data_IF_766543970505
#
_entry.id   IF_766543970505
#
_cell.length_a   1.000
_cell.length_b   1.000
_cell.length_c   1.000
_cell.angle_alpha   90.00
_cell.angle_beta   90.00
_cell.angle_gamma   90.00
#
_symmetry.space_group_name_H-M   'P 1'
#
loop_
_entity.id
_entity.type
_entity.pdbx_description
1 polymer ?
#
# COMPACT_ATOMS: atom_id res chain seq x y z
N UNK A 1 23.06 -5.09 -9.40
CA UNK A 1 22.13 -4.25 -8.58
C UNK A 1 21.93 -2.89 -9.38
N UNK A 2 22.75 -2.64 -9.56
CA UNK A 2 23.14 -0.92 -9.79
C UNK A 2 22.60 -0.85 -11.22
N UNK A 3 22.41 -1.71 -12.24
CA UNK A 3 21.86 -1.91 -13.84
C UNK A 3 20.07 -1.41 -13.58
N UNK A 4 19.42 -2.01 -12.44
CA UNK A 4 18.08 -2.27 -12.16
C UNK A 4 17.42 -1.05 -11.68
N UNK A 5 18.30 0.10 -10.54
CA UNK A 5 17.54 0.94 -10.12
C UNK A 5 17.95 2.34 -10.91
N UNK A 6 18.80 2.06 -11.78
CA UNK A 6 18.90 3.37 -13.16
C UNK A 6 17.81 3.13 -14.20
N UNK A 7 17.77 2.04 -14.34
CA UNK A 7 16.12 1.89 -15.38
C UNK A 7 14.83 2.39 -14.77
N UNK A 8 14.71 2.16 -13.33
CA UNK A 8 13.69 2.73 -12.58
C UNK A 8 13.62 4.22 -11.87
N UNK A 9 14.99 4.23 -11.83
CA UNK A 9 14.95 6.29 -11.63
C UNK A 9 15.22 7.10 -13.16
N UNK A 10 14.81 7.40 -14.00
CA UNK A 10 15.07 8.13 -15.41
C UNK A 10 15.98 9.19 -14.39
N UNK A 11 17.31 9.64 -14.79
CA UNK A 11 18.37 10.62 -14.56
C UNK A 11 18.44 11.36 -15.85
N UNK A 12 18.81 12.60 -15.56
CA UNK A 12 19.43 13.57 -16.96
C UNK A 12 21.14 13.60 -16.07
N UNK A 13 21.52 12.74 -17.37
CA UNK A 13 23.59 12.93 -17.46
C UNK A 13 24.16 11.69 -16.84
N UNK A 14 23.48 10.54 -16.69
CA UNK A 14 24.42 9.03 -16.05
C UNK A 14 24.40 9.06 -14.81
N UNK A 15 24.70 8.25 -14.19
CA UNK A 15 25.28 7.49 -13.06
C UNK A 15 27.22 8.72 -12.53
N UNK A 16 26.31 9.99 -12.39
CA UNK A 16 26.89 10.50 -11.32
C UNK A 16 26.94 10.57 -9.72
N UNK A 17 27.09 9.70 -9.33
CA UNK A 17 27.03 9.89 -7.59
C UNK A 17 27.64 8.88 -6.75
N UNK A 18 29.02 9.15 -6.41
CA UNK A 18 29.62 8.35 -5.40
C UNK A 18 28.73 8.41 -4.10
N UNK A 19 28.12 7.16 -4.13
CA UNK A 19 27.01 6.87 -2.66
C UNK A 19 27.73 7.50 -1.17
N UNK A 20 26.98 8.59 -0.87
CA UNK A 20 27.02 9.04 -0.32
C UNK A 20 27.58 7.96 1.62
N UNK A 21 28.32 8.71 2.39
CA UNK A 21 28.36 7.66 3.75
C UNK A 21 27.23 7.81 4.39
N UNK A 22 26.35 8.81 4.42
CA UNK A 22 24.46 8.56 4.95
C UNK A 22 24.06 7.66 4.00
N UNK A 23 24.34 7.25 2.87
CA UNK A 23 23.57 6.41 1.76
C UNK A 23 23.55 5.34 3.02
N UNK A 24 24.75 4.96 2.73
CA UNK A 24 25.46 3.87 3.18
C UNK A 24 24.95 3.64 4.83
N UNK A 25 25.30 4.45 5.63
CA UNK A 25 24.60 4.04 6.86
C UNK A 25 23.14 4.03 7.45
N UNK A 26 22.16 4.78 6.34
CA UNK A 26 20.85 4.17 6.18
C UNK A 26 20.59 3.03 6.04
N UNK A 27 21.34 2.14 4.65
CA UNK A 27 20.84 0.84 4.42
C UNK A 27 21.58 0.33 5.58
N UNK A 28 22.43 0.71 5.93
CA UNK A 28 23.08 -0.89 6.98
C UNK A 28 21.68 -0.62 8.18
N UNK A 29 21.68 1.25 8.52
CA UNK A 29 20.57 1.16 10.26
C UNK A 29 19.50 0.34 9.44
N UNK A 30 18.70 0.44 8.03
CA UNK A 30 17.48 -0.04 7.92
C UNK A 30 16.95 -1.64 7.76
N UNK A 31 19.20 -1.95 7.24
CA UNK A 31 18.92 -3.48 7.36
C UNK A 31 18.76 -4.33 8.61
N UNK A 32 19.83 -3.57 9.96
CA UNK A 32 19.51 -3.47 11.33
C UNK A 32 18.67 -3.65 11.53
N UNK A 33 17.74 -2.78 11.41
CA UNK A 33 16.40 -2.60 11.95
C UNK A 33 14.64 -3.75 11.51
N UNK A 34 15.85 -4.13 10.19
CA UNK A 34 15.00 -4.97 9.72
C UNK A 34 15.63 -6.59 10.35
N UNK A 35 16.86 -7.08 10.62
CA UNK A 35 16.97 -8.16 11.14
C UNK A 35 16.14 -8.42 12.77
N UNK A 36 16.44 -6.69 13.31
CA UNK A 36 15.74 -7.09 14.92
C UNK A 36 14.62 -7.21 14.54
N UNK A 37 13.69 -6.41 13.58
CA UNK A 37 12.16 -6.65 13.81
C UNK A 37 11.89 -8.49 13.26
N UNK A 38 11.92 -8.90 12.62
CA UNK A 38 12.18 -10.41 12.13
C UNK A 38 12.85 -11.31 13.54
N UNK A 39 13.80 -11.06 13.84
CA UNK A 39 14.15 -11.49 15.08
C UNK A 39 13.12 -11.54 16.41
N UNK A 40 12.58 -10.48 16.48
CA UNK A 40 11.02 -10.21 17.25
C UNK A 40 10.18 -11.00 17.17
N UNK A 41 9.76 -11.14 16.14
CA UNK A 41 8.48 -11.77 14.75
C UNK A 41 9.24 -13.17 14.96
N UNK A 42 9.83 -13.28 15.03
CA UNK A 42 10.18 -14.91 15.30
C UNK A 42 9.69 -15.45 16.57
N UNK A 43 10.41 -14.52 17.65
CA UNK A 43 10.21 -14.35 18.78
C UNK A 43 8.84 -15.19 19.51
N UNK A 44 8.11 -14.20 18.73
CA UNK A 44 6.69 -14.21 19.12
C UNK A 44 6.10 -15.57 19.23
N UNK A 45 6.59 -16.39 17.72
CA UNK A 45 5.68 -17.66 18.04
C UNK A 45 6.07 -18.26 19.12
N UNK A 46 7.40 -18.29 19.17
CA UNK A 46 7.90 -18.89 20.52
C UNK A 46 7.06 -18.67 21.69
N UNK A 47 7.03 -17.57 22.28
CA UNK A 47 5.92 -17.35 23.69
C UNK A 47 4.66 -16.80 23.72
N UNK A 48 4.29 -16.91 22.54
CA UNK A 48 2.40 -16.39 22.01
C UNK A 48 2.70 -15.06 21.61
N UNK A 49 0.98 -14.61 20.56
CA UNK A 49 0.90 -13.59 20.52
C UNK A 49 0.23 -12.44 21.19
N UNK A 50 -0.32 -12.96 22.20
CA UNK A 50 -0.90 -12.78 22.79
C UNK A 50 0.05 -11.89 24.23
N UNK A 51 1.07 -12.67 24.62
CA UNK A 51 2.47 -12.13 25.18
C UNK A 51 3.50 -10.91 24.38
N UNK A 52 3.35 -11.33 23.30
CA UNK A 52 4.28 -10.46 22.52
C UNK A 52 3.59 -9.37 21.94
N UNK A 53 2.15 -8.83 21.57
CA UNK A 53 2.03 -8.18 20.79
C UNK A 53 0.88 -7.39 21.42
N UNK A 54 0.57 -8.02 22.74
CA UNK A 54 -0.36 -7.35 23.63
C UNK A 54 -1.99 -7.39 23.26
N UNK A 55 -2.01 -8.37 22.25
CA UNK A 55 -3.92 -8.38 21.53
C UNK A 55 -4.43 -9.22 22.53
N UNK A 56 -5.76 -8.72 22.66
CA UNK A 56 -6.77 -9.69 23.89
C UNK A 56 -8.06 -9.94 22.85
N UNK A 57 -9.12 -10.54 23.54
CA UNK A 57 -10.50 -10.43 22.85
C UNK A 57 -10.90 -8.84 23.21
N UNK A 58 -10.83 -7.85 23.73
CA UNK A 58 -11.35 -6.58 23.76
C UNK A 58 -10.48 -5.98 22.60
N UNK A 59 -9.59 -6.02 22.78
CA UNK A 59 -8.51 -5.38 21.52
C UNK A 59 -7.90 -6.51 20.57
N UNK A 60 -8.44 -6.73 19.68
CA UNK A 60 -8.46 -7.95 19.03
C UNK A 60 -7.03 -7.62 17.38
N UNK A 61 -7.11 -6.18 17.39
CA UNK A 61 -6.20 -5.43 16.74
C UNK A 61 -5.02 -4.67 16.83
N UNK A 62 -3.85 -4.90 16.99
CA UNK A 62 -2.94 -4.43 17.17
C UNK A 62 -2.07 -3.74 16.27
N UNK A 63 -0.59 -2.73 16.22
CA UNK A 63 0.02 -2.00 15.76
C UNK A 63 0.51 -2.97 14.52
N UNK A 64 0.60 -4.24 14.47
CA UNK A 64 1.06 -5.04 13.23
C UNK A 64 -0.13 -5.48 12.47
N UNK A 65 -1.58 -5.15 12.85
CA UNK A 65 -2.63 -4.73 11.82
C UNK A 65 -2.83 -3.62 11.06
N UNK A 66 -2.39 -2.22 11.53
CA UNK A 66 -2.49 -1.49 11.71
C UNK A 66 -1.09 -1.50 10.08
N UNK A 67 -0.38 -1.70 10.92
CA UNK A 67 1.36 -1.34 9.89
C UNK A 67 1.18 -2.15 8.68
N UNK A 68 -0.10 -3.54 8.80
CA UNK A 68 -0.34 -4.36 7.41
C UNK A 68 -1.70 -3.76 6.82
N UNK A 69 -2.60 -2.63 7.37
CA UNK A 69 -3.25 -2.29 5.96
C UNK A 69 -2.24 -1.48 5.69
N UNK A 70 -1.52 0.00 6.24
CA UNK A 70 -0.43 1.10 5.86
C UNK A 70 0.07 0.23 4.63
N UNK A 71 0.59 -0.71 5.11
CA UNK A 71 1.57 -1.06 3.64
C UNK A 71 0.76 -1.65 2.26
N UNK A 72 -0.70 -2.18 2.46
CA UNK A 72 -1.51 -2.76 1.57
C UNK A 72 -2.16 -1.63 0.96
N UNK A 73 -2.19 -0.88 1.47
CA UNK A 73 -3.12 0.54 1.25
C UNK A 73 -2.54 1.38 0.57
N UNK A 74 -1.34 1.63 0.72
CA UNK A 74 -0.20 2.57 -0.02
C UNK A 74 0.43 1.67 -1.08
N UNK A 75 0.27 0.18 -1.21
CA UNK A 75 0.69 -0.75 -2.35
C UNK A 75 -0.58 -0.21 -4.00
N UNK A 76 -1.65 -0.36 -3.38
CA UNK A 76 -3.21 -0.16 -3.86
C UNK A 76 -2.80 1.35 -4.23
N UNK A 77 -2.91 2.06 -3.65
CA UNK A 77 -2.47 3.24 -4.36
C UNK A 77 -0.82 3.53 -4.79
N UNK A 78 -0.29 3.22 -5.16
CA UNK A 78 1.19 3.13 -5.65
C UNK A 78 0.42 2.57 -7.41
N UNK A 79 -0.17 1.73 -6.96
CA UNK A 79 -0.63 1.11 -8.58
C UNK A 79 -1.83 1.77 -8.94
N UNK A 80 -2.90 2.01 -8.36
CA UNK A 80 -4.06 2.96 -8.95
C UNK A 80 -3.03 4.43 -9.99
N UNK A 81 -2.00 4.77 -8.77
CA UNK A 81 -1.46 6.45 -9.57
C UNK A 81 -0.35 5.69 -10.60
N UNK A 82 -0.14 4.71 -10.65
CA UNK A 82 0.78 4.03 -11.48
C UNK A 82 0.23 3.68 -13.12
N UNK A 83 -1.02 3.52 -12.82
CA UNK A 83 -2.32 2.86 -14.10
C UNK A 83 -2.39 4.17 -14.72
N UNK A 84 -2.69 5.25 -14.57
CA UNK A 84 -2.90 6.42 -15.18
C UNK A 84 -2.12 6.85 -16.15
N UNK A 85 -1.22 6.87 -15.86
CA UNK A 85 0.13 6.42 -16.95
C UNK A 85 0.29 5.37 -18.07
N UNK A 86 0.48 4.05 -17.39
CA UNK A 86 0.70 3.30 -18.58
C UNK A 86 -0.33 1.75 -19.09
N UNK A 87 -1.54 2.33 -18.28
CA UNK A 87 -2.96 1.44 -18.47
C UNK A 87 -4.06 2.52 -19.47
N UNK A 88 -3.87 4.02 -18.70
CA UNK A 88 -4.87 4.83 -19.46
C UNK A 88 -4.40 6.02 -20.02
N UNK A 89 -2.95 6.10 -20.42
CA UNK A 89 -2.03 6.30 -21.27
C UNK A 89 -1.98 7.98 -20.92
N UNK A 90 -2.00 8.32 -20.00
CA UNK A 90 -2.14 9.34 -19.32
C UNK A 90 -0.75 10.19 -19.66
N UNK A 91 0.03 10.88 -20.08
CA UNK A 91 1.22 11.02 -20.56
C UNK A 91 1.96 11.73 -19.24
N UNK A 92 1.69 12.38 -18.76
CA UNK A 92 2.46 13.36 -17.78
C UNK A 92 2.59 12.20 -16.60
N UNK A 93 2.21 10.74 -16.67
CA UNK A 93 2.38 9.86 -15.30
C UNK A 93 3.21 8.52 -15.83
N UNK A 94 3.42 8.74 -17.18
CA UNK A 94 4.24 7.89 -17.88
C UNK A 94 5.62 7.72 -17.25
N UNK A 95 6.24 8.56 -16.83
CA UNK A 95 7.38 9.01 -16.33
C UNK A 95 7.77 8.31 -14.82
N UNK A 96 6.99 8.14 -14.26
CA UNK A 96 6.47 7.68 -12.95
C UNK A 96 5.79 6.33 -12.93
N UNK A 97 5.48 5.76 -13.40
CA UNK A 97 4.52 4.06 -13.95
C UNK A 97 5.53 3.13 -13.33
N UNK A 98 7.12 3.05 -13.94
CA UNK A 98 7.80 2.02 -13.50
C UNK A 98 8.06 2.10 -12.18
N UNK A 99 8.20 2.54 -11.57
CA UNK A 99 8.50 3.38 -10.39
C UNK A 99 7.62 2.97 -9.30
N UNK A 100 6.16 3.69 -9.45
CA UNK A 100 4.90 3.33 -9.13
C UNK A 100 4.66 2.08 -8.48
N UNK A 101 5.06 1.08 -10.00
CA UNK A 101 5.03 -0.56 -10.22
C UNK A 101 5.61 -1.23 -9.05
N UNK A 102 7.18 -0.93 -8.85
CA UNK A 102 8.30 -0.95 -8.42
C UNK A 102 8.09 -0.92 -6.98
N UNK A 103 7.36 0.03 -6.63
CA UNK A 103 7.53 0.48 -5.17
C UNK A 103 6.05 -0.57 -4.23
N UNK A 104 5.09 -0.19 -5.67
CA UNK A 104 4.15 -1.10 -5.04
C UNK A 104 4.08 -2.45 -4.49
N UNK A 105 5.13 -3.34 -5.23
CA UNK A 105 5.23 -4.74 -5.40
C UNK A 105 6.12 -4.85 -3.87
N UNK A 106 7.13 -3.91 -3.74
CA UNK A 106 7.88 -3.63 -2.17
C UNK A 106 7.09 -3.65 -1.01
N UNK A 107 6.00 -2.66 -1.44
CA UNK A 107 4.92 -2.80 -0.27
C UNK A 107 3.86 -3.43 0.00
N UNK A 108 3.09 -4.08 -1.09
CA UNK A 108 2.85 -5.27 -0.44
C UNK A 108 3.37 -6.22 0.02
N UNK A 109 4.39 -6.96 -0.19
CA UNK A 109 5.38 -8.39 0.27
C UNK A 109 5.84 -7.48 1.50
N UNK A 110 6.09 -5.99 1.86
CA UNK A 110 5.99 -6.04 3.28
C UNK A 110 4.53 -6.02 4.09
N UNK A 111 4.00 -5.68 3.60
CA UNK A 111 2.22 -5.78 3.84
C UNK A 111 2.51 -7.16 4.61
N UNK A 112 2.46 -8.56 3.14
CA UNK A 112 2.72 -9.63 3.81
C UNK A 112 3.39 -10.15 4.76
N UNK A 113 4.38 -9.54 4.79
CA UNK A 113 5.68 -10.06 5.73
C UNK A 113 4.78 -9.75 7.62
N UNK A 114 4.54 -8.58 7.46
CA UNK A 114 3.83 -8.01 8.97
C UNK A 114 2.50 -8.87 8.97
N UNK A 115 1.55 -9.31 8.10
CA UNK A 115 0.38 -9.93 8.62
C UNK A 115 0.84 -11.46 8.70
N UNK A 116 1.61 -11.87 8.29
CA UNK A 116 3.10 -13.38 8.29
C UNK A 116 3.12 -13.10 9.54
N UNK A 117 3.80 -12.41 10.34
CA UNK A 117 3.79 -12.10 12.25
C UNK A 117 2.96 -11.98 12.88
N UNK A 118 2.10 -11.43 12.36
CA UNK A 118 0.36 -11.43 13.30
C UNK A 118 -0.28 -12.69 13.39
N UNK A 119 -0.27 -13.31 12.50
CA UNK A 119 -1.25 -14.69 12.11
C UNK A 119 -0.74 -15.71 12.90
N UNK A 120 -0.55 -16.27 13.96
CA UNK A 120 -0.19 -17.34 14.73
C UNK A 120 -0.08 -18.74 13.75
N UNK A 121 -0.24 -19.00 12.87
CA UNK A 121 -0.44 -20.06 11.92
C UNK A 121 -0.22 -19.38 10.47
N UNK A 122 0.66 -18.57 9.98
CA UNK A 122 1.02 -17.76 8.44
C UNK A 122 1.25 -18.74 7.30
N UNK A 123 1.49 -19.97 7.73
CA UNK A 123 1.05 -21.34 6.55
C UNK A 123 -0.11 -21.99 6.50
N UNK A 124 -0.58 -22.23 7.23
CA UNK A 124 -2.03 -22.57 7.12
C UNK A 124 -2.90 -21.36 6.27
N UNK A 125 -2.76 -19.88 7.05
CA UNK A 125 -3.46 -19.14 6.01
C UNK A 125 -3.13 -19.55 4.28
N UNK A 126 -1.79 -19.61 4.20
CA UNK A 126 -1.62 -19.44 2.63
C UNK A 126 -1.70 -20.51 2.27
N UNK A 127 -1.86 -22.29 2.31
CA UNK A 127 -2.45 -23.44 2.39
C UNK A 127 -3.92 -23.51 2.45
N UNK A 128 -4.37 -22.75 3.31
CA UNK A 128 -5.79 -22.99 3.16
C UNK A 128 -6.86 -22.09 2.14
N UNK A 129 -6.41 -21.24 2.04
CA UNK A 129 -6.74 -20.16 1.17
C UNK A 129 -6.91 -20.70 -0.23
N UNK A 130 -5.87 -21.64 -0.32
CA UNK A 130 -6.07 -22.43 -1.70
C UNK A 130 -6.81 -23.75 -2.01
N UNK A 131 -7.06 -24.62 -0.86
CA UNK A 131 -7.23 -25.68 -1.38
C UNK A 131 -8.72 -25.86 0.15
N UNK A 132 -8.82 -25.15 0.51
CA UNK A 132 -9.69 -24.90 1.62
C UNK A 132 -10.67 -23.74 1.30
N UNK A 133 -11.47 -23.26 0.12
CA UNK A 133 -12.13 -22.16 -0.64
C UNK A 133 -13.24 -22.09 0.27
N UNK A 134 -13.73 -20.42 1.33
CA UNK A 134 -14.93 -20.10 1.98
C UNK A 134 -14.98 -18.88 1.20
N UNK A 135 -15.92 -18.99 -0.10
CA UNK A 135 -16.39 -17.63 -0.85
C UNK A 135 -17.03 -16.96 -0.03
N UNK A 136 -17.52 -17.57 1.20
CA UNK A 136 -18.40 -16.53 1.92
C UNK A 136 -17.77 -15.64 3.25
N UNK A 137 -16.55 -15.74 3.10
CA UNK A 137 -15.43 -14.97 3.94
C UNK A 137 -14.81 -14.09 3.57
N UNK A 138 -15.26 -12.68 4.27
CA UNK A 138 -14.34 -11.40 3.57
C UNK A 138 -12.47 -11.75 3.34
N UNK A 139 -12.30 -12.38 4.88
CA UNK A 139 -10.53 -13.18 5.20
C UNK A 139 -10.01 -13.34 3.85
N UNK A 140 -11.07 -14.84 3.68
CA UNK A 140 -10.15 -15.16 2.25
C UNK A 140 -10.42 -14.70 1.11
N UNK A 141 -11.38 -13.76 0.84
CA UNK A 141 -11.44 -13.06 -0.50
C UNK A 141 -10.13 -12.17 -0.34
N UNK A 142 -9.77 -11.70 1.02
CA UNK A 142 -8.68 -10.55 0.95
C UNK A 142 -6.98 -11.70 0.71
N UNK A 143 -7.01 -12.53 1.15
CA UNK A 143 -5.86 -13.31 0.77
C UNK A 143 -5.57 -13.81 -0.63
N UNK A 144 -6.73 -14.33 -1.52
CA UNK A 144 -7.42 -14.47 -2.55
C UNK A 144 -6.85 -13.20 -3.84
N UNK A 145 -7.51 -12.39 -3.53
CA UNK A 145 -7.76 -10.85 -4.05
C UNK A 145 -6.18 -10.00 -3.90
N UNK A 146 -5.89 -10.38 -2.96
CA UNK A 146 -3.85 -9.70 -2.68
C UNK A 146 -3.24 -10.35 -3.35
N UNK A 147 -3.54 -11.62 -3.44
CA UNK A 147 -2.71 -12.72 -4.00
C UNK A 147 -2.57 -12.76 -5.83
N UNK A 148 -3.79 -12.40 -6.07
CA UNK A 148 -3.75 -12.04 -7.34
C UNK A 148 -3.19 -10.89 -8.13
N UNK A 149 -3.67 -10.00 -7.51
CA UNK A 149 -2.99 -8.33 -6.91
C UNK A 149 -1.30 -8.56 -7.73
N UNK A 150 -0.74 -9.32 -6.49
CA UNK A 150 0.72 -9.27 -6.18
C UNK A 150 1.04 -10.13 -7.57
N UNK A 151 0.55 -11.15 -7.74
CA UNK A 151 0.62 -12.06 -9.33
C UNK A 151 0.78 -11.56 -10.44
N UNK A 152 -0.35 -10.22 -10.43
CA UNK A 152 0.07 -9.57 -11.55
C UNK A 152 0.82 -8.80 -11.57
N UNK A 153 0.64 -8.00 -10.65
CA UNK A 153 2.34 -6.78 -10.60
C UNK A 153 3.62 -7.64 -11.03
N UNK A 154 3.98 -8.57 -10.77
CA UNK A 154 5.15 -8.93 -11.06
C UNK A 154 5.21 -9.34 -11.98
N UNK A 155 4.33 -9.99 -12.78
CA UNK A 155 4.36 -9.92 -14.60
C UNK A 155 4.28 -8.69 -15.50
N UNK A 156 3.79 -7.92 -14.69
CA UNK A 156 3.63 -6.60 -15.22
C UNK A 156 4.82 -5.99 -15.08
N UNK A 157 5.62 -6.06 -14.05
CA UNK A 157 6.78 -5.21 -13.91
C UNK A 157 8.05 -6.08 -14.62
N UNK A 158 7.53 -7.35 -14.43
CA UNK A 158 8.93 -7.71 -15.71
C UNK A 158 8.35 -7.66 -17.48
N UNK A 159 7.44 -7.52 -17.34
CA UNK A 159 7.06 -7.15 -18.69
C UNK A 159 7.65 -5.48 -19.39
N UNK A 160 7.28 -4.90 -18.33
CA UNK A 160 7.82 -3.73 -18.38
C UNK A 160 9.48 -3.50 -17.97
N UNK A 161 9.95 -4.52 -17.81
CA UNK A 161 11.06 -4.60 -17.66
C UNK A 161 11.90 -5.20 -19.18
N UNK A 162 11.18 -6.01 -19.95
CA UNK A 162 11.46 -6.67 -21.04
C UNK A 162 11.03 -5.06 -22.28
N UNK A 163 10.54 -4.47 -21.75
CA UNK A 163 10.41 -3.22 -22.79
C UNK A 163 8.58 -3.70 -23.46
N UNK A 164 7.68 -4.56 -23.13
CA UNK A 164 6.95 -4.91 -23.75
C UNK A 164 5.50 -4.22 -23.09
N UNK A 165 5.45 -3.21 -23.30
CA UNK A 165 4.38 -1.93 -23.06
C UNK A 165 2.95 -2.24 -23.32
N UNK A 166 2.89 -3.03 -24.13
CA UNK A 166 1.09 -3.10 -24.42
C UNK A 166 0.83 -4.39 -23.91
N UNK A 167 1.75 -4.94 -23.53
CA UNK A 167 0.96 -6.82 -22.35
C UNK A 167 1.48 -6.29 -21.24
N UNK A 168 2.65 -5.16 -21.02
CA UNK A 168 2.33 -4.75 -19.51
C UNK A 168 1.13 -4.17 -19.03
N UNK A 169 0.36 -3.36 -19.88
CA UNK A 169 -0.65 -2.58 -19.96
C UNK A 169 -2.08 -3.25 -20.00
N UNK A 170 -2.04 -4.66 -20.25
CA UNK A 170 -3.17 -5.61 -20.20
C UNK A 170 -3.14 -6.25 -18.26
N UNK A 171 -1.98 -6.49 -18.28
CA UNK A 171 -1.42 -7.40 -16.89
C UNK A 171 -1.86 -5.81 -15.98
N UNK A 172 -1.14 -4.85 -16.37
CA UNK A 172 -1.53 -3.84 -15.28
C UNK A 172 -2.85 -3.42 -14.88
N UNK A 173 -3.82 -3.58 -16.15
CA UNK A 173 -5.49 -3.14 -15.99
C UNK A 173 -6.09 -4.38 -14.81
N UNK A 174 -5.41 -5.62 -15.38
CA UNK A 174 -5.79 -6.74 -13.90
C UNK A 174 -5.27 -6.52 -12.83
N UNK A 175 -3.59 -6.26 -12.74
CA UNK A 175 -3.45 -6.02 -11.52
C UNK A 175 -4.59 -4.70 -10.83
N UNK A 176 -4.58 -3.51 -11.73
CA UNK A 176 -5.76 -2.17 -10.89
C UNK A 176 -7.10 -3.36 -10.41
N UNK A 177 -7.80 -4.09 -11.58
CA UNK A 177 -9.07 -4.82 -10.85
C UNK A 177 -9.25 -5.24 -10.13
N UNK A 178 -8.01 -6.37 -9.54
CA UNK A 178 -7.65 -7.22 -8.70
C UNK A 178 -7.37 -6.36 -7.36
N UNK A 179 -6.75 -5.37 -7.48
CA UNK A 179 -5.94 -4.39 -6.27
C UNK A 179 -7.38 -3.32 -5.81
N UNK A 180 -7.92 -2.66 -6.76
CA UNK A 180 -9.55 -2.04 -6.31
C UNK A 180 -10.45 -3.17 -5.59
N UNK A 181 -10.80 -4.12 -5.86
CA UNK A 181 -11.11 -5.11 -5.37
C UNK A 181 -10.97 -5.82 -3.97
N UNK A 182 -9.75 -5.56 -4.02
CA UNK A 182 -9.08 -6.28 -2.52
C UNK A 182 -9.15 -5.35 -2.09
N UNK A 183 -8.58 -4.11 -2.20
CA UNK A 183 -8.89 -2.93 -0.97
C UNK A 183 -10.25 -2.63 -1.16
N UNK A 184 -11.56 -2.49 -1.64
CA UNK A 184 -12.59 -2.47 -1.17
C UNK A 184 -13.19 -3.54 -0.52
N UNK A 185 -12.61 -5.02 -1.02
CA UNK A 185 -12.90 -5.73 0.58
C UNK A 185 -12.35 -5.67 1.79
N UNK A 186 -11.27 -5.06 1.60
CA UNK A 186 -10.22 -4.48 2.90
C UNK A 186 -11.44 -3.51 3.95
N UNK A 187 -11.94 -2.45 2.89
CA UNK A 187 -12.87 -1.28 3.87
C UNK A 187 -13.25 -2.31 4.10
N UNK A 188 -14.45 -2.89 3.52
CA UNK A 188 -15.78 -3.47 3.71
C UNK A 188 -15.54 -4.65 4.74
N UNK A 189 -14.11 -5.72 5.35
CA UNK A 189 -14.25 -6.01 6.69
C UNK A 189 -14.09 -5.10 7.94
N UNK A 190 -13.70 -3.41 7.44
CA UNK A 190 -13.81 -2.56 8.72
C UNK A 190 -15.10 -2.27 8.49
N UNK A 191 -16.11 -2.03 7.37
CA UNK A 191 -17.42 -1.31 7.61
C UNK A 191 -18.47 -2.36 8.09
N UNK A 192 -18.42 -3.88 8.42
CA UNK A 192 -19.07 -4.58 8.61
C UNK A 192 -18.88 -4.81 10.12
N UNK A 193 -17.81 -4.52 10.89
CA UNK A 193 -17.95 -4.21 12.31
C UNK A 193 -18.77 -3.62 12.82
N UNK A 194 -20.13 -4.17 13.42
CA UNK A 194 -21.14 -4.08 14.10
C UNK A 194 -20.61 -3.35 15.62
N UNK A 195 -19.76 -4.04 16.01
CA UNK A 195 -19.39 -3.46 17.54
C UNK A 195 -18.49 -2.11 17.39
N UNK A 196 -18.18 -2.11 16.43
CA UNK A 196 -17.07 -0.38 16.15
C UNK A 196 -17.80 0.77 15.17
N UNK A 197 -18.84 1.05 15.68
CA UNK A 197 -19.73 1.97 15.30
C UNK A 197 -19.30 3.53 14.64
N UNK A 198 -17.82 3.65 14.59
CA UNK A 198 -17.39 4.89 13.92
C UNK A 198 -17.01 4.09 12.67
N UNK A 199 -16.72 2.55 12.55
CA UNK A 199 -16.38 2.40 11.34
C UNK A 199 -17.60 1.47 10.54
N UNK A 200 -18.30 0.90 11.25
CA UNK A 200 -19.69 1.35 10.89
C UNK A 200 -20.56 1.37 9.49
N UNK A 201 -20.63 0.29 8.47
CA UNK A 201 -21.51 1.22 7.09
C UNK A 201 -20.64 1.09 5.70
N UNK A 202 -21.79 1.70 4.76
CA UNK A 202 -21.10 1.17 3.17
C UNK A 202 -20.11 1.94 2.83
N UNK A 203 -19.62 3.12 3.53
CA UNK A 203 -18.96 4.27 3.34
C UNK A 203 -17.24 3.60 3.19
N UNK A 204 -17.15 2.34 3.72
CA UNK A 204 -15.74 2.41 4.22
C UNK A 204 -14.60 1.50 3.10
N UNK A 205 -15.54 0.85 2.24
CA UNK A 205 -14.95 0.53 0.79
C UNK A 205 -14.43 1.73 -0.20
N UNK A 206 -15.52 2.39 -0.55
CA UNK A 206 -14.81 3.73 -1.27
C UNK A 206 -14.28 4.68 -0.49
N UNK A 207 -14.04 5.07 0.95
CA UNK A 207 -13.21 5.68 1.40
C UNK A 207 -11.40 5.36 1.40
N UNK A 208 -11.77 3.92 1.73
CA UNK A 208 -10.36 2.81 1.83
C UNK A 208 -9.57 3.23 -0.01
N UNK A 209 -10.45 3.56 -0.98
CA UNK A 209 -9.93 3.06 -2.45
C UNK A 209 -9.37 4.59 -2.32
N UNK A 210 -9.93 5.68 -2.05
CA UNK A 210 -9.95 7.23 -2.09
C UNK A 210 -8.48 7.42 -1.19
N UNK A 211 -8.56 7.14 -0.07
CA UNK A 211 -7.22 6.91 1.01
C UNK A 211 -5.76 6.13 0.34
N UNK A 212 -6.14 5.00 -0.32
CA UNK A 212 -4.88 4.45 -1.17
C UNK A 212 -4.54 5.26 -1.97
N UNK A 213 -5.43 5.95 -2.92
CA UNK A 213 -4.78 7.02 -4.27
C UNK A 213 -4.32 8.15 -3.04
N UNK A 214 -4.31 8.27 -2.27
CA UNK A 214 -3.65 10.07 -1.96
C UNK A 214 -2.45 9.21 -1.21
N UNK A 215 -1.99 8.14 -0.28
CA UNK A 215 -1.33 7.23 0.42
C UNK A 215 0.16 6.73 -1.13
N UNK A 216 -0.71 6.19 -2.35
CA UNK A 216 -0.17 6.13 -3.20
C UNK A 216 1.04 7.78 -3.64
N UNK A 217 -0.01 8.38 -4.26
CA UNK A 217 0.57 10.03 -4.37
C UNK A 217 1.79 10.55 -3.72
N UNK A 218 1.25 10.47 -2.08
CA UNK A 218 2.18 10.97 -1.13
C UNK A 218 3.55 9.60 -0.95
N UNK A 219 3.53 8.25 -1.49
CA UNK A 219 4.47 7.38 -1.37
C UNK A 219 5.45 7.68 -2.30
N UNK A 220 4.76 7.72 -3.72
CA UNK A 220 6.12 8.15 -4.60
C UNK A 220 6.83 9.55 -5.06
N UNK A 221 5.84 10.26 -4.05
CA UNK A 221 6.58 11.91 -3.65
C UNK A 221 7.85 11.79 -3.08
N UNK A 222 7.59 10.68 -1.82
CA UNK A 222 8.39 10.60 -0.77
C UNK A 222 9.21 10.31 -1.25
N UNK A 223 9.32 8.72 -2.16
CA UNK A 223 10.58 7.57 -2.22
C UNK A 223 11.00 8.75 -3.31
N UNK A 224 10.73 9.46 -4.42
CA UNK A 224 11.51 9.60 -5.11
C UNK A 224 12.28 10.88 -4.38
N UNK A 225 12.20 11.87 -4.16
CA UNK A 225 12.43 12.81 -3.12
C UNK A 225 13.60 12.49 -2.67
N UNK A 226 13.40 10.83 -1.47
CA UNK A 226 14.32 10.45 -0.85
C UNK A 226 15.78 9.58 -1.69
N UNK A 227 15.14 9.43 -2.83
CA UNK A 227 16.15 8.26 -3.71
C UNK A 227 16.94 9.52 -4.56
N UNK A 228 16.29 10.26 -4.94
CA UNK A 228 17.18 11.63 -5.57
C UNK A 228 18.64 12.07 -4.68
N UNK A 229 17.88 12.59 -3.91
CA UNK A 229 18.34 13.71 -2.72
C UNK A 229 19.54 13.00 -2.02
N UNK A 230 19.29 11.64 -1.25
CA UNK A 230 20.39 10.60 -0.97
C UNK A 230 21.47 10.33 -1.84
N UNK A 231 20.99 9.86 -2.95
CA UNK A 231 21.88 9.72 -4.42
C UNK A 231 22.48 10.88 -5.09
N UNK A 232 22.26 12.33 -4.69
CA UNK A 232 23.01 13.13 -5.29
C UNK A 232 22.35 13.53 -6.71
N UNK A 233 21.40 12.74 -7.06
CA UNK A 233 20.93 13.08 -8.80
C UNK A 233 20.43 13.96 -9.03
N UNK A 234 20.41 14.53 -10.32
CA UNK A 234 19.37 15.56 -10.83
C UNK A 234 17.98 14.93 -11.49
N UNK A 235 16.62 15.14 -11.08
CA UNK A 235 15.40 14.90 -11.81
C UNK A 235 14.92 15.49 -13.28
N UNK A 236 14.91 14.48 -13.83
CA UNK A 236 14.62 14.91 -15.52
C UNK A 236 13.60 16.02 -15.37
N UNK A 237 13.29 16.76 -16.24
CA UNK A 237 11.75 17.94 -16.73
C UNK A 237 10.59 17.23 -16.58
N UNK A 238 10.82 16.01 -17.08
CA UNK A 238 9.31 14.81 -17.45
C UNK A 238 9.00 14.31 -16.04
N UNK A 239 10.26 14.03 -15.56
CA UNK A 239 9.56 13.39 -14.10
C UNK A 239 9.32 14.39 -13.08
N UNK A 240 10.17 15.41 -13.03
CA UNK A 240 9.42 16.47 -11.89
C UNK A 240 7.59 17.10 -12.64
N UNK A 241 7.72 17.02 -13.96
CA UNK A 241 6.58 17.45 -14.25
C UNK A 241 5.39 16.68 -13.53
N UNK A 242 5.56 15.28 -13.81
CA UNK A 242 4.81 13.81 -12.92
C UNK A 242 4.72 13.89 -11.80
N UNK A 243 5.92 14.83 -11.14
CA UNK A 243 5.11 14.50 -9.59
C UNK A 243 4.28 15.64 -9.14
N UNK A 244 4.65 16.50 -9.95
CA UNK A 244 3.71 17.76 -9.81
C UNK A 244 2.41 17.67 -10.23
N UNK A 245 2.05 16.65 -10.84
CA UNK A 245 0.83 16.31 -11.47
C UNK A 245 0.10 15.48 -10.25
N UNK A 246 1.21 14.75 -9.86
CA UNK A 246 0.80 13.64 -8.75
C UNK A 246 0.66 14.41 -7.31
N UNK A 247 1.20 15.19 -7.04
CA UNK A 247 0.90 16.69 -6.30
C UNK A 247 -0.26 16.97 -6.39
N UNK A 248 -0.80 17.29 -7.36
CA UNK A 248 -2.79 17.95 -7.74
C UNK A 248 -3.30 16.91 -7.20
N UNK A 249 -2.88 15.75 -8.15
CA UNK A 249 -4.09 14.80 -7.82
C UNK A 249 -4.38 14.33 -6.07
N UNK A 250 -2.71 14.19 -5.45
CA UNK A 250 -2.84 14.02 -4.28
C UNK A 250 -3.69 15.44 -3.31
N UNK A 251 -3.55 16.71 -4.04
CA UNK A 251 -4.22 17.74 -3.07
C UNK A 251 -5.55 17.67 -3.43
N UNK A 252 -6.11 17.13 -4.23
CA UNK A 252 -7.84 17.07 -4.82
C UNK A 252 -8.35 15.66 -3.97
N UNK A 253 -7.35 14.56 -4.13
CA UNK A 253 -7.75 13.43 -2.69
C UNK A 253 -8.38 13.96 -1.62
N UNK A 254 -7.21 14.49 -0.86
CA UNK A 254 -7.03 15.19 0.31
C UNK A 254 -7.95 16.38 0.52
N UNK A 255 -8.80 16.85 -0.28
CA UNK A 255 -10.03 17.91 -0.07
C UNK A 255 -10.97 17.12 -0.19
N UNK A 256 -11.44 16.19 -0.53
CA UNK A 256 -12.16 15.05 -1.03
C UNK A 256 -12.11 14.18 0.25
N UNK A 257 -11.66 13.80 0.86
CA UNK A 257 -11.06 12.68 1.88
C UNK A 257 -11.99 13.93 3.14
N UNK A 258 -10.94 15.13 3.28
CA UNK A 258 -11.35 16.26 4.67
C UNK A 258 -13.12 16.26 4.03
N UNK A 259 -13.49 16.57 2.96
CA UNK A 259 -14.75 16.99 2.95
C UNK A 259 -15.85 15.54 3.06
N UNK A 260 -15.00 14.42 3.10
CA UNK A 260 -16.12 13.07 3.65
C UNK A 260 -15.71 12.94 5.33
N UNK A 261 -15.16 13.21 5.52
CA UNK A 261 -14.63 13.20 7.20
C UNK A 261 -15.70 13.79 7.88
N UNK A 262 -15.17 15.25 7.46
CA UNK A 262 -15.78 16.72 7.84
C UNK A 262 -17.73 16.11 8.09
N UNK A 263 -17.83 15.49 6.78
CA UNK A 263 -20.03 15.37 7.10
C UNK A 263 -20.31 14.20 7.52
N UNK A 264 -19.25 13.47 7.85
CA UNK A 264 -19.17 12.26 8.35
C UNK A 264 -19.20 12.69 10.16
N UNK A 265 -18.63 13.29 10.46
CA UNK A 265 -18.80 14.01 11.50
C UNK A 265 -19.91 14.85 11.93
N UNK A 266 -20.25 15.70 11.19
CA UNK A 266 -21.20 16.52 11.38
C UNK A 266 -22.33 15.73 11.50
N UNK A 267 -22.73 15.16 10.81
CA UNK A 267 -23.80 14.09 10.55
C UNK A 267 -24.04 13.44 11.37
N UNK A 268 -22.84 12.68 12.27
CA UNK A 268 -22.73 11.89 13.69
C UNK A 268 -23.29 12.43 14.57
N UNK A 269 -22.87 14.07 14.74
CA UNK A 269 -22.66 15.05 15.70
C UNK A 269 -24.46 15.25 16.07
N UNK A 270 -24.93 15.72 14.79
CA UNK A 270 -25.91 16.58 14.24
C UNK A 270 -27.19 15.72 14.59
N UNK A 271 -26.96 14.75 13.52
CA UNK A 271 -27.98 13.22 13.66
C UNK A 271 -28.17 12.44 14.58
N UNK A 272 -27.30 12.43 15.46
CA UNK A 272 -27.34 11.42 17.09
C UNK A 272 -27.55 10.02 16.87
N UNK A 273 -27.03 9.58 15.56
CA UNK A 273 -27.84 8.10 15.51
C UNK A 273 -26.99 7.12 17.04
N UNK A 274 -27.83 6.34 16.97
CA UNK A 274 -27.29 5.58 18.36
C UNK A 274 -26.01 4.76 18.32
N UNK A 275 -25.34 4.86 19.13
CA UNK A 275 -23.83 4.42 18.92
C UNK A 275 -22.69 5.33 18.64
N UNK A 276 -23.04 5.60 16.72
CA UNK A 276 -22.22 6.50 15.99
C UNK A 276 -21.84 7.64 17.16
N UNK A 277 -22.77 8.61 17.70
CA UNK A 277 -22.60 9.51 18.50
C UNK A 277 -21.95 9.67 19.52
N UNK A 278 -22.14 8.47 20.40
CA UNK A 278 -20.73 8.05 21.36
C UNK A 278 -19.68 8.01 20.85
N UNK A 279 -19.57 7.51 20.11
CA UNK A 279 -18.33 7.17 19.33
C UNK A 279 -17.72 8.22 18.98
N UNK A 280 -18.47 9.32 18.47
CA UNK A 280 -17.69 10.93 18.17
C UNK A 280 -17.57 11.57 19.28
N UNK A 281 -18.26 11.31 20.19
CA UNK A 281 -17.77 12.64 21.39
C UNK A 281 -17.09 11.87 22.09
N UNK A 282 -16.44 10.51 21.89
CA UNK A 282 -15.42 9.98 23.05
C UNK A 282 -13.56 9.91 22.30
#
# INVERSE_FOLDING_TARGET
MNNIIAKVLPQEGGYAGTKSGAYNAAIALSGLLAVVGIAFGIHAFFIGHDQAYGVTRDVPWGLLIATYVFFVVTSTGLCLVSSIGHVFGVESFKPIAKRSVFLAIITIISGFLVIAFEIENPWRMAIYNVISPNPTSNIWWMGTLYGAYLFFMLIEFALLQMGKHKQAGYLGLLGVIAGVAAHSNLGAVFGLLNGREFWHGPYMPIYFIASAMLSGCSAIILFSWIGYKTNGWKMSPAYKQSLTSVAKLGALLMAILLFFETWKVLSGIAGQPPGKYAAMMA
#
